data_IF_817515843354
#
_entry.id   IF_817515843354
#
_cell.length_a   1.000
_cell.length_b   1.000
_cell.length_c   1.000
_cell.angle_alpha   90.00
_cell.angle_beta   90.00
_cell.angle_gamma   90.00
#
_symmetry.space_group_name_H-M   'P 1'
#
loop_
_entity.id
_entity.type
_entity.pdbx_description
1 polymer ?
#
# COMPACT_ATOMS: atom_id res chain seq x y z
N UNK A 1 62.30 -6.22 -10.43
CA UNK A 1 61.78 -6.94 -9.58
C UNK A 1 61.07 -5.88 -8.67
N UNK A 2 60.48 -4.75 -9.13
CA UNK A 2 59.89 -3.89 -8.54
C UNK A 2 58.42 -3.08 -9.62
N UNK A 3 57.27 -4.17 -9.66
CA UNK A 3 56.33 -3.65 -10.50
C UNK A 3 54.74 -3.98 -10.76
N UNK A 4 54.70 -4.68 -9.24
CA UNK A 4 53.19 -5.84 -8.69
C UNK A 4 52.64 -5.12 -8.11
N UNK A 5 53.24 -4.10 -6.77
CA UNK A 5 53.13 -3.90 -5.29
C UNK A 5 52.16 -2.94 -5.90
N UNK A 6 51.87 -1.75 -6.70
CA UNK A 6 51.57 -0.61 -6.91
C UNK A 6 49.78 -0.37 -7.16
N UNK A 7 49.04 -2.03 -7.93
CA UNK A 7 48.41 -2.26 -8.59
C UNK A 7 47.43 -2.79 -7.64
N UNK A 8 47.58 -3.43 -6.41
CA UNK A 8 46.76 -3.82 -5.53
C UNK A 8 46.54 -2.93 -4.07
N UNK A 9 47.00 -1.99 -4.56
CA UNK A 9 47.15 -0.74 -3.36
C UNK A 9 45.58 0.39 -4.00
N UNK A 10 45.63 0.38 -5.16
CA UNK A 10 44.60 1.08 -5.41
C UNK A 10 43.18 0.33 -5.93
N UNK A 11 43.20 -0.90 -6.10
CA UNK A 11 42.46 -1.79 -5.96
C UNK A 11 41.26 -2.17 -4.94
N UNK A 12 41.87 -2.20 -3.57
CA UNK A 12 41.10 -2.45 -2.05
C UNK A 12 40.29 -1.24 -1.97
N UNK A 13 40.37 0.01 -2.37
CA UNK A 13 39.66 0.68 -1.29
C UNK A 13 38.49 1.09 -2.02
N UNK A 14 38.43 0.86 -3.79
CA UNK A 14 37.41 1.02 -4.52
C UNK A 14 36.08 0.13 -4.40
N UNK A 15 36.76 -1.32 -4.13
CA UNK A 15 35.83 -2.58 -3.80
C UNK A 15 35.32 -2.55 -2.12
N UNK A 16 35.73 -2.50 -1.49
CA UNK A 16 35.12 -1.98 0.13
C UNK A 16 34.18 -0.85 0.05
N UNK A 17 34.56 0.52 -0.63
CA UNK A 17 33.37 1.37 -0.53
C UNK A 17 32.18 0.91 -1.35
N UNK A 18 32.37 0.62 -2.43
CA UNK A 18 31.15 -0.37 -3.10
C UNK A 18 30.68 -1.43 -2.54
N UNK A 19 31.02 -2.09 -1.61
CA UNK A 19 30.37 -3.08 -0.95
C UNK A 19 29.70 -2.13 0.86
N UNK A 20 29.93 -1.21 1.02
CA UNK A 20 29.54 -0.31 2.33
C UNK A 20 28.14 0.45 1.36
N UNK A 21 28.41 1.02 0.36
CA UNK A 21 27.11 1.26 -0.29
C UNK A 21 26.36 0.25 -0.76
N UNK A 22 26.36 -1.01 -1.06
CA UNK A 22 24.98 -1.79 -1.09
C UNK A 22 24.73 -2.68 0.27
N UNK A 23 25.64 -2.28 1.28
CA UNK A 23 25.76 -2.70 2.73
C UNK A 23 24.50 -1.48 3.45
N UNK A 24 24.83 -0.14 3.80
CA UNK A 24 23.58 1.09 2.95
C UNK A 24 22.26 0.67 2.90
N UNK A 25 22.34 0.45 1.09
CA UNK A 25 21.08 0.20 0.30
C UNK A 25 20.10 -0.75 1.20
N UNK A 26 20.79 -2.19 1.91
CA UNK A 26 20.21 -3.05 1.87
C UNK A 26 19.67 -3.27 3.17
N UNK A 27 20.33 -2.41 4.46
CA UNK A 27 19.93 -2.04 5.60
C UNK A 27 18.75 -0.97 5.55
N UNK A 28 18.74 0.03 4.23
CA UNK A 28 17.82 1.05 4.21
C UNK A 28 16.51 0.16 3.79
N UNK A 29 16.57 -0.78 2.71
CA UNK A 29 15.40 -2.13 2.32
C UNK A 29 14.79 -2.74 3.49
N UNK A 30 15.81 -2.57 4.87
CA UNK A 30 15.42 -3.46 5.36
C UNK A 30 14.44 -2.88 6.40
N UNK A 31 14.89 -1.70 6.83
CA UNK A 31 14.46 -0.77 7.42
C UNK A 31 12.50 -0.74 6.87
N UNK A 32 12.66 -0.38 5.72
CA UNK A 32 11.57 -0.21 5.07
C UNK A 32 10.83 -1.25 5.08
N UNK A 33 11.11 -2.16 4.70
CA UNK A 33 10.27 -3.48 4.78
C UNK A 33 9.47 -3.94 6.49
N UNK A 34 10.62 -3.62 7.43
CA UNK A 34 10.35 -3.85 8.50
C UNK A 34 8.78 -2.69 9.31
N UNK A 35 9.06 -1.49 8.84
CA UNK A 35 8.37 -0.37 8.93
C UNK A 35 6.50 -0.94 8.33
N UNK A 36 6.50 -1.12 6.85
CA UNK A 36 5.35 -1.44 5.94
C UNK A 36 4.64 -2.47 6.74
N UNK A 37 6.01 -3.89 7.18
CA UNK A 37 4.87 -5.01 7.92
C UNK A 37 4.71 -4.67 9.15
N UNK A 38 4.90 -3.73 9.98
CA UNK A 38 4.46 -3.26 11.49
C UNK A 38 3.38 -2.29 11.30
N UNK A 39 3.18 -1.82 10.53
CA UNK A 39 1.89 -1.11 10.77
C UNK A 39 0.79 -1.78 9.73
N UNK A 40 1.21 -2.65 8.26
CA UNK A 40 0.09 -2.76 7.36
C UNK A 40 -0.62 -3.85 8.01
N UNK A 41 -0.44 -5.01 8.68
CA UNK A 41 -1.53 -5.17 9.74
C UNK A 41 -2.55 -4.78 9.66
N UNK A 42 -2.75 -3.49 10.69
CA UNK A 42 -3.31 -2.73 11.84
C UNK A 42 -4.21 -1.82 10.41
N UNK A 43 -3.24 -1.37 9.22
CA UNK A 43 -4.03 -0.76 8.21
C UNK A 43 -4.87 -1.67 7.47
N UNK A 44 -4.48 -3.02 7.54
CA UNK A 44 -5.47 -3.56 6.56
C UNK A 44 -7.05 -4.03 7.57
N UNK A 45 -6.47 -3.99 8.74
CA UNK A 45 -7.98 -4.69 10.00
C UNK A 45 -8.23 -3.48 9.61
N UNK A 46 -8.04 -1.72 10.00
CA UNK A 46 -8.75 -0.46 9.60
C UNK A 46 -9.74 -0.62 8.75
N UNK A 47 -9.11 -0.44 7.34
CA UNK A 47 -9.96 -0.53 5.81
C UNK A 47 -10.80 -1.84 5.94
N UNK A 48 -10.44 -2.49 6.62
CA UNK A 48 -11.88 -3.49 6.63
C UNK A 48 -12.90 -3.21 7.53
N UNK A 49 -12.29 -3.02 8.53
CA UNK A 49 -13.55 -2.08 9.53
C UNK A 49 -14.09 -0.29 9.07
N UNK A 50 -13.76 0.32 8.19
CA UNK A 50 -14.17 1.07 7.63
C UNK A 50 -15.01 0.49 6.28
N UNK A 51 -14.78 -0.49 5.76
CA UNK A 51 -15.75 -0.77 4.64
C UNK A 51 -17.08 -1.69 5.35
N UNK A 52 -16.93 -2.56 6.69
CA UNK A 52 -17.89 -2.82 7.33
C UNK A 52 -18.84 -1.97 7.95
N UNK A 53 -18.17 -0.67 8.05
CA UNK A 53 -18.76 0.69 9.14
C UNK A 53 -20.05 1.18 7.99
N UNK A 54 -19.14 1.33 6.40
CA UNK A 54 -20.07 1.71 5.57
C UNK A 54 -21.15 0.94 4.80
N UNK A 55 -20.96 -0.75 5.30
CA UNK A 55 -21.79 -1.32 4.88
C UNK A 55 -23.59 -1.19 5.93
N UNK A 56 -22.87 -0.66 7.23
CA UNK A 56 -23.87 -0.92 8.10
C UNK A 56 -24.40 0.22 8.12
N UNK A 57 -23.66 1.53 7.56
CA UNK A 57 -24.11 2.92 7.49
C UNK A 57 -25.16 3.19 6.19
N UNK A 58 -24.94 2.22 5.43
CA UNK A 58 -26.04 2.54 4.04
C UNK A 58 -26.42 1.35 3.62
N UNK A 59 -26.61 0.81 4.83
CA UNK A 59 -27.57 -1.17 4.70
C UNK A 59 -28.77 -1.03 5.20
N UNK A 60 -29.35 0.36 5.54
CA UNK A 60 -30.74 0.18 5.73
C UNK A 60 -31.26 0.44 3.79
N UNK A 61 -30.34 0.48 3.31
CA UNK A 61 -30.47 0.77 1.54
C UNK A 61 -31.07 -0.75 0.88
N UNK A 62 -30.47 -1.79 1.42
CA UNK A 62 -29.95 -3.24 1.50
C UNK A 62 -30.98 -4.05 2.10
N UNK A 63 -31.49 -3.90 3.13
CA UNK A 63 -32.24 -4.76 4.13
C UNK A 63 -31.27 -4.84 5.64
N UNK A 64 -30.19 -4.15 5.22
CA UNK A 64 -29.33 -4.65 6.93
C UNK A 64 -29.70 -3.28 7.69
N UNK A 65 -29.58 -3.49 9.21
CA UNK A 65 -29.70 -2.67 10.22
C UNK A 65 -28.67 -1.60 10.16
N UNK A 66 -29.53 -0.75 9.78
CA UNK A 66 -28.50 0.90 10.06
C UNK A 66 -28.74 0.99 11.34
N UNK A 67 -27.56 2.04 11.61
CA UNK A 67 -27.87 3.56 12.85
C UNK A 67 -29.02 4.01 12.29
N UNK A 68 -29.83 5.07 13.58
CA UNK A 68 -30.93 5.62 13.13
C UNK A 68 -29.96 7.10 11.72
N UNK A 69 -30.58 7.40 10.62
CA UNK A 69 -30.40 7.76 9.93
C UNK A 69 -29.98 9.59 10.16
N UNK A 70 -30.06 10.23 11.53
CA UNK A 70 -29.59 11.05 11.63
C UNK A 70 -28.53 11.05 12.38
N UNK A 71 -27.93 9.84 13.11
CA UNK A 71 -26.32 9.74 13.53
C UNK A 71 -25.51 9.25 12.09
N UNK A 72 -26.21 8.43 11.32
CA UNK A 72 -25.41 8.24 9.83
C UNK A 72 -25.14 9.69 8.87
N UNK A 73 -26.48 10.67 8.73
CA UNK A 73 -26.02 11.86 8.47
C UNK A 73 -24.97 12.70 9.12
N UNK A 74 -24.84 12.72 10.59
CA UNK A 74 -23.98 13.50 10.84
C UNK A 74 -22.14 12.62 10.59
N UNK A 75 -22.04 11.31 10.40
CA UNK A 75 -21.27 11.03 9.98
C UNK A 75 -20.73 11.03 8.73
N UNK A 76 -21.69 11.29 7.63
CA UNK A 76 -21.12 11.18 6.38
C UNK A 76 -19.84 12.06 6.14
N UNK A 77 -19.72 13.20 6.72
CA UNK A 77 -18.39 13.92 5.97
C UNK A 77 -17.12 13.38 5.96
N UNK A 78 -17.04 12.54 7.42
CA UNK A 78 -15.93 11.67 7.98
C UNK A 78 -16.29 10.74 6.98
N UNK A 79 -16.74 10.02 5.52
CA UNK A 79 -16.44 8.86 5.55
C UNK A 79 -16.36 9.13 3.63
N UNK A 80 -16.38 10.42 3.70
CA UNK A 80 -16.13 11.07 2.13
C UNK A 80 -15.36 10.05 0.93
N UNK A 81 -13.95 10.25 1.57
CA UNK A 81 -13.15 8.88 0.86
C UNK A 81 -13.60 7.80 0.74
N UNK A 82 -14.02 6.94 1.80
CA UNK A 82 -14.66 5.79 1.59
C UNK A 82 -15.66 5.38 0.50
N UNK A 83 -16.70 6.63 0.81
CA UNK A 83 -18.00 6.68 -0.03
C UNK A 83 -17.32 6.62 -1.28
N UNK A 84 -16.56 7.72 -1.77
CA UNK A 84 -15.82 7.50 -3.09
C UNK A 84 -15.35 6.61 -3.58
N UNK A 85 -14.07 5.29 -2.83
CA UNK A 85 -13.66 4.46 -3.03
C UNK A 85 -15.06 3.49 -2.82
N UNK A 86 -16.36 3.33 -2.18
CA UNK A 86 -16.67 1.86 -2.95
C UNK A 86 -17.47 2.12 -4.01
N UNK A 87 -18.09 3.53 -3.97
CA UNK A 87 -18.62 4.05 -5.68
C UNK A 87 -17.62 3.54 -6.64
N UNK A 88 -16.33 3.74 -6.45
CA UNK A 88 -15.08 3.64 -7.39
C UNK A 88 -15.61 1.82 -7.47
N UNK A 89 -15.72 1.30 -6.56
CA UNK A 89 -16.16 -0.27 -6.66
C UNK A 89 -16.91 -0.76 -7.36
N UNK A 90 -18.03 -0.37 -6.85
CA UNK A 90 -18.95 -0.31 -7.54
C UNK A 90 -19.15 -0.47 -9.10
N UNK A 91 -19.09 1.11 -9.69
CA UNK A 91 -18.66 1.32 -11.28
C UNK A 91 -17.96 0.09 -11.48
N UNK A 92 -16.69 -0.24 -10.99
CA UNK A 92 -15.44 -1.71 -11.82
C UNK A 92 -16.49 -3.26 -11.64
N UNK A 93 -17.34 -3.20 -10.56
CA UNK A 93 -18.06 -3.93 -10.56
C UNK A 93 -18.83 -4.63 -12.01
N UNK A 94 -19.28 -3.58 -12.59
CA UNK A 94 -20.32 -3.98 -13.77
C UNK A 94 -19.30 -4.78 -14.62
N UNK A 95 -17.92 -4.09 -15.03
CA UNK A 95 -17.09 -4.60 -15.64
C UNK A 95 -15.58 -5.47 -15.23
N UNK A 96 -15.68 -6.40 -14.26
CA UNK A 96 -14.33 -6.43 -13.65
C UNK A 96 -13.12 -7.08 -14.27
N UNK A 97 -13.50 -7.47 -15.67
CA UNK A 97 -12.35 -7.81 -16.53
C UNK A 97 -11.53 -7.08 -17.20
N UNK A 98 -13.00 -6.19 -18.02
CA UNK A 98 -12.33 -5.08 -18.74
C UNK A 98 -11.33 -3.84 -17.79
N UNK A 99 -11.64 -4.10 -16.25
CA UNK A 99 -10.59 -3.09 -15.37
C UNK A 99 -9.71 -3.97 -15.34
N UNK A 100 -9.30 -5.42 -15.08
CA UNK A 100 -8.15 -5.96 -15.36
C UNK A 100 -7.43 -5.85 -16.55
N UNK A 101 -8.10 -5.55 -17.80
CA UNK A 101 -7.54 -6.39 -19.19
C UNK A 101 -6.77 -4.55 -19.19
N UNK A 102 -7.24 -3.44 -18.69
CA UNK A 102 -6.69 -2.07 -18.56
C UNK A 102 -5.74 -2.19 -17.76
N UNK A 103 -5.54 -2.64 -16.04
CA UNK A 103 -4.33 -2.73 -15.77
C UNK A 103 -3.42 -3.34 -15.72
N UNK A 104 -3.24 -4.49 -16.64
CA UNK A 104 -2.71 -5.48 -17.13
C UNK A 104 -1.80 -4.93 -18.64
N UNK A 105 -2.29 -3.95 -19.14
CA UNK A 105 -1.82 -3.19 -20.25
C UNK A 105 -2.27 -4.36 -21.70
N UNK A 106 -3.20 -5.50 -21.81
CA UNK A 106 -3.35 -6.21 -22.42
C UNK A 106 -4.52 -5.67 -23.46
N UNK A 107 -3.83 -5.12 -24.83
CA UNK A 107 -4.70 -5.00 -26.21
C UNK A 107 -5.94 -6.14 -26.43
#
# INVERSE_FOLDING_TARGET
>A
MRSLAGAAQAFLPMTLRTFLEYARKALGVVVQVHRDKASGVLEFELKEMENFFMLLLLGGLVGIPSPPAAVAVELLPYLEDELRLMIARADLAQDPLGALMGMLQID
#
